data_IF_720971910127
#
_entry.id   IF_720971910127
#
_cell.length_a   1.000
_cell.length_b   1.000
_cell.length_c   1.000
_cell.angle_alpha   90.00
_cell.angle_beta   90.00
_cell.angle_gamma   90.00
#
_symmetry.space_group_name_H-M   'P 1'
#
loop_
_entity.id
_entity.type
_entity.pdbx_description
1 polymer ?
#
# COMPACT_ATOMS: atom_id res chain seq x y z
N UNK A 1 39.87 -56.37 30.35
CA UNK A 1 38.96 -55.26 30.68
C UNK A 1 39.65 -54.31 29.71
N UNK A 2 40.93 -53.79 30.00
CA UNK A 2 41.79 -52.74 29.81
C UNK A 2 41.56 -51.88 28.23
N UNK A 3 41.79 -52.79 27.63
CA UNK A 3 41.70 -52.89 25.87
C UNK A 3 40.07 -52.52 24.98
N UNK A 4 39.19 -52.77 25.85
CA UNK A 4 37.88 -52.66 25.32
C UNK A 4 37.41 -50.88 26.02
N UNK A 5 38.22 -50.15 27.18
CA UNK A 5 37.74 -49.00 26.89
C UNK A 5 38.53 -48.12 26.21
N UNK A 6 39.71 -48.79 26.10
CA UNK A 6 40.55 -48.19 24.65
C UNK A 6 39.67 -48.16 23.34
N UNK A 7 39.21 -49.13 22.85
CA UNK A 7 38.32 -48.98 21.88
C UNK A 7 37.16 -48.02 21.98
N UNK A 8 36.18 -48.01 22.88
CA UNK A 8 35.39 -47.19 23.18
C UNK A 8 35.46 -45.30 23.30
N UNK A 9 37.08 -45.04 23.60
CA UNK A 9 37.26 -43.82 23.60
C UNK A 9 37.98 -43.51 22.23
N UNK A 10 37.85 -44.46 21.48
CA UNK A 10 38.60 -43.85 19.90
C UNK A 10 37.01 -44.16 18.95
N UNK A 11 36.12 -44.69 19.12
CA UNK A 11 34.34 -44.46 18.32
C UNK A 11 33.74 -43.50 19.15
N UNK A 12 34.01 -42.95 20.24
CA UNK A 12 33.48 -41.75 20.67
C UNK A 12 33.29 -40.53 19.86
N UNK A 13 34.83 -39.76 19.31
CA UNK A 13 34.87 -39.20 18.61
C UNK A 13 34.19 -38.93 17.15
N UNK A 14 34.05 -40.07 16.58
CA UNK A 14 33.57 -40.36 15.28
C UNK A 14 31.89 -40.21 15.18
N UNK A 15 31.51 -40.04 16.43
CA UNK A 15 29.81 -39.76 16.55
C UNK A 15 29.49 -38.22 16.22
N UNK A 16 30.81 -37.52 16.62
CA UNK A 16 30.28 -35.64 17.10
C UNK A 16 30.76 -35.34 15.69
N UNK A 17 30.84 -36.26 14.20
CA UNK A 17 30.85 -35.56 13.02
C UNK A 17 29.48 -35.86 12.60
N UNK A 18 28.64 -35.64 13.23
CA UNK A 18 27.00 -35.24 12.82
C UNK A 18 26.88 -34.09 11.47
N UNK A 19 26.65 -34.71 10.24
CA UNK A 19 26.43 -33.31 9.27
C UNK A 19 25.30 -32.60 9.84
N UNK A 20 26.39 -31.39 9.68
CA UNK A 20 25.33 -29.69 10.05
C UNK A 20 24.51 -29.87 8.57
N UNK A 21 24.34 -30.89 7.50
CA UNK A 21 23.88 -30.33 6.34
C UNK A 21 22.09 -31.31 6.66
N UNK A 22 22.01 -32.29 7.20
CA UNK A 22 21.04 -32.44 7.63
C UNK A 22 19.62 -31.78 8.32
N UNK A 23 20.28 -30.71 8.91
CA UNK A 23 19.40 -29.85 9.86
C UNK A 23 19.04 -28.68 8.82
N UNK A 24 19.73 -28.27 8.05
CA UNK A 24 19.16 -27.45 6.99
C UNK A 24 18.56 -27.68 5.76
N UNK A 25 17.45 -28.41 6.39
CA UNK A 25 16.02 -28.98 4.90
C UNK A 25 15.56 -27.65 4.92
N UNK A 26 16.07 -26.47 3.82
CA UNK A 26 14.87 -25.54 3.46
C UNK A 26 13.93 -26.25 2.98
N UNK A 27 12.61 -25.59 3.25
CA UNK A 27 11.04 -25.82 3.20
C UNK A 27 11.23 -25.84 1.69
N UNK A 28 11.30 -26.83 1.15
CA UNK A 28 11.33 -27.18 -0.80
C UNK A 28 10.34 -26.28 -1.47
N UNK A 29 9.35 -25.67 -0.44
CA UNK A 29 8.22 -24.29 -0.89
C UNK A 29 8.68 -22.72 -0.35
N UNK A 30 9.93 -22.80 -0.21
CA UNK A 30 10.45 -21.51 0.77
C UNK A 30 11.23 -20.48 0.30
N UNK A 31 11.55 -19.53 -0.95
CA UNK A 31 12.52 -19.07 -1.10
C UNK A 31 13.46 -18.33 0.02
N UNK A 32 14.48 -18.66 0.48
CA UNK A 32 15.58 -17.71 1.19
C UNK A 32 15.64 -16.71 0.80
N UNK A 33 15.78 -15.45 1.89
CA UNK A 33 15.68 -14.03 1.66
C UNK A 33 16.92 -13.52 0.97
N UNK A 34 18.05 -14.45 0.88
CA UNK A 34 19.56 -14.33 0.14
C UNK A 34 19.10 -14.76 -1.46
N UNK A 35 18.40 -15.59 -1.36
CA UNK A 35 18.21 -16.38 -2.85
C UNK A 35 17.32 -15.26 -3.71
N UNK A 36 15.88 -14.80 -2.50
CA UNK A 36 15.34 -13.60 -3.18
C UNK A 36 15.49 -12.41 -3.81
N UNK A 37 16.67 -12.10 -3.33
CA UNK A 37 17.03 -11.01 -3.17
C UNK A 37 18.67 -10.87 -3.96
N UNK A 38 19.13 -11.90 -4.69
CA UNK A 38 20.20 -12.17 -5.90
C UNK A 38 19.82 -12.18 -6.75
N UNK A 39 18.64 -11.58 -7.76
CA UNK A 39 18.36 -11.57 -8.42
C UNK A 39 17.47 -10.36 -8.76
N UNK A 40 17.55 -9.44 -9.89
CA UNK A 40 16.23 -8.45 -10.36
C UNK A 40 15.20 -8.83 -9.93
N UNK A 41 14.99 -9.96 -10.78
CA UNK A 41 13.33 -10.86 -10.64
C UNK A 41 13.06 -11.21 -8.96
N UNK A 42 13.76 -11.05 -8.80
CA UNK A 42 13.49 -11.56 -6.75
C UNK A 42 12.86 -9.82 -6.58
N UNK A 43 13.46 -9.25 -6.51
CA UNK A 43 13.11 -8.07 -6.29
C UNK A 43 11.79 -7.28 -6.68
N UNK A 44 11.75 -7.82 -8.09
CA UNK A 44 10.25 -7.72 -8.61
C UNK A 44 9.08 -8.50 -7.87
N UNK A 45 9.41 -9.58 -7.87
CA UNK A 45 8.48 -10.73 -6.53
C UNK A 45 8.21 -10.12 -5.58
N UNK A 46 9.08 -9.44 -4.81
CA UNK A 46 9.23 -8.83 -3.45
C UNK A 46 7.88 -7.67 -3.36
N UNK A 47 8.74 -6.67 -4.66
CA UNK A 47 7.75 -5.73 -4.64
C UNK A 47 5.99 -6.15 -5.34
N UNK A 48 5.87 -6.49 -6.32
CA UNK A 48 4.93 -6.89 -6.82
C UNK A 48 4.23 -7.74 -5.05
N UNK A 49 4.74 -8.71 -4.11
CA UNK A 49 4.24 -9.25 -3.02
C UNK A 49 3.90 -8.17 -2.10
N UNK A 50 4.37 -7.04 -2.39
CA UNK A 50 3.70 -5.68 -1.56
C UNK A 50 2.46 -5.26 -1.72
N UNK A 51 2.07 -5.14 -3.38
CA UNK A 51 0.89 -5.08 -3.77
C UNK A 51 -0.04 -5.60 -3.44
N UNK A 52 0.35 -7.00 -3.85
CA UNK A 52 -0.46 -8.26 -3.08
C UNK A 52 -1.07 -8.00 -2.22
N UNK A 53 -0.25 -7.78 -0.80
CA UNK A 53 -0.35 -7.62 0.37
C UNK A 53 -1.52 -6.44 0.60
N UNK A 54 -1.28 -5.01 -0.28
CA UNK A 54 -2.02 -4.28 -0.19
C UNK A 54 -3.89 -4.26 -0.77
N UNK A 55 -3.96 -5.74 -1.74
CA UNK A 55 -5.03 -5.56 -2.20
C UNK A 55 -5.88 -6.23 -1.18
N UNK A 56 -4.96 -6.95 0.25
CA UNK A 56 -6.44 -7.97 0.71
C UNK A 56 -7.75 -7.10 1.25
N UNK A 57 -8.45 -7.69 1.51
CA UNK A 57 -9.34 -7.31 2.30
C UNK A 57 -9.19 -6.53 3.75
N UNK A 58 -8.45 -6.98 4.28
CA UNK A 58 -8.24 -5.80 5.73
C UNK A 58 -7.69 -4.00 4.80
N UNK A 59 -7.27 -4.30 4.40
CA UNK A 59 -6.33 -3.16 3.42
C UNK A 59 -7.42 -2.59 2.43
N UNK A 60 -6.82 -2.38 1.38
CA UNK A 60 -7.30 -1.53 0.04
C UNK A 60 -8.18 -1.99 -0.59
N UNK A 61 -7.82 -3.65 -0.69
CA UNK A 61 -9.44 -4.60 -1.19
C UNK A 61 -10.83 -4.05 -0.16
N UNK A 62 -11.10 -4.04 0.69
CA UNK A 62 -12.29 -3.65 1.40
C UNK A 62 -12.24 -2.34 2.57
N UNK A 63 -11.37 -2.41 3.65
CA UNK A 63 -11.57 -1.69 4.90
C UNK A 63 -10.67 -0.26 4.46
N UNK A 64 -9.74 0.18 4.23
CA UNK A 64 -9.41 1.27 3.85
C UNK A 64 -9.56 2.00 2.77
N UNK A 65 -10.82 1.63 1.97
CA UNK A 65 -11.66 2.12 0.91
C UNK A 65 -13.17 2.14 1.79
N UNK A 66 -13.73 1.60 0.77
CA UNK A 66 -15.41 1.75 0.90
C UNK A 66 -16.17 1.34 1.91
N UNK A 67 -14.89 0.43 3.53
CA UNK A 67 -15.27 -0.38 4.25
C UNK A 67 -15.44 0.43 5.56
N UNK A 68 -14.40 0.44 6.41
CA UNK A 68 -14.69 1.18 7.50
C UNK A 68 -13.91 2.64 6.93
N UNK A 69 -13.40 3.15 6.16
CA UNK A 69 -13.32 4.31 6.48
C UNK A 69 -14.06 5.49 5.71
N UNK A 70 -15.07 4.58 4.70
CA UNK A 70 -16.53 5.11 3.98
C UNK A 70 -17.20 5.39 5.70
N UNK A 71 -17.25 4.36 6.84
CA UNK A 71 -17.67 4.41 7.75
C UNK A 71 -17.88 5.48 8.86
N UNK A 72 -16.16 5.56 8.89
CA UNK A 72 -15.80 6.63 9.34
C UNK A 72 -15.91 7.99 9.09
N UNK A 73 -15.71 8.18 7.82
CA UNK A 73 -16.24 9.41 6.89
C UNK A 73 -17.80 9.63 7.18
N UNK A 74 -18.63 9.03 7.74
CA UNK A 74 -20.09 8.71 7.61
C UNK A 74 -20.62 9.00 6.35
N UNK A 75 -20.45 8.50 5.20
CA UNK A 75 -20.63 8.76 3.93
C UNK A 75 -22.27 7.81 3.42
N UNK A 76 -22.78 6.66 4.66
CA UNK A 76 -23.75 6.01 4.29
C UNK A 76 -24.41 6.07 5.72
N UNK A 77 -25.58 6.35 5.46
CA UNK A 77 -27.00 6.37 6.84
C UNK A 77 -26.67 5.05 7.55
N UNK A 78 -25.62 4.07 8.07
CA UNK A 78 -25.73 3.12 9.13
C UNK A 78 -26.68 2.73 9.77
N UNK A 79 -27.33 3.90 10.36
CA UNK A 79 -28.21 3.46 11.60
C UNK A 79 -30.03 3.29 11.07
N UNK A 80 -29.83 3.24 10.01
CA UNK A 80 -31.18 2.16 9.50
C UNK A 80 -30.95 0.69 9.04
N UNK A 81 -29.44 -0.08 9.35
CA UNK A 81 -29.56 -1.60 9.27
C UNK A 81 -28.71 -2.35 10.34
N UNK A 82 -29.49 -2.03 11.68
CA UNK A 82 -28.36 -2.38 13.16
C UNK A 82 -28.99 -4.26 12.66
N UNK A 83 -28.06 -4.93 12.92
CA UNK A 83 -27.81 -6.53 12.67
C UNK A 83 -27.30 -6.69 11.63
N UNK A 84 -27.09 -5.74 10.72
CA UNK A 84 -26.42 -6.39 9.39
C UNK A 84 -25.51 -5.98 8.89
N UNK A 85 -24.47 -4.45 9.46
CA UNK A 85 -23.13 -4.17 9.20
C UNK A 85 -22.82 -3.45 10.68
N UNK A 86 -22.92 -4.61 11.87
CA UNK A 86 -22.64 -4.10 13.30
C UNK A 86 -20.87 -3.75 12.96
N UNK A 87 -20.09 -3.88 12.16
CA UNK A 87 -18.41 -3.47 12.36
C UNK A 87 -18.75 -2.26 11.16
N UNK A 88 -19.50 -1.36 10.38
CA UNK A 88 -19.42 0.05 10.10
C UNK A 88 -20.63 0.25 10.95
N UNK A 89 -21.65 0.20 11.67
CA UNK A 89 -22.28 0.72 12.64
C UNK A 89 -21.59 1.54 13.62
N UNK A 90 -20.63 0.38 14.12
CA UNK A 90 -19.37 0.56 15.53
C UNK A 90 -18.82 1.74 14.86
N UNK A 91 -18.16 1.48 13.90
CA UNK A 91 -17.04 2.78 12.83
C UNK A 91 -17.87 3.92 12.93
N UNK A 92 -19.09 4.13 11.99
CA UNK A 92 -19.63 4.96 11.85
C UNK A 92 -19.88 6.34 13.51
N UNK A 93 -20.34 4.91 14.64
CA UNK A 93 -20.01 5.72 15.97
C UNK A 93 -19.36 6.25 16.48
N UNK A 94 -17.98 5.74 15.72
CA UNK A 94 -16.27 5.67 16.50
C UNK A 94 -16.83 4.76 17.32
N UNK A 95 -17.35 3.89 17.85
CA UNK A 95 -17.15 2.88 19.04
C UNK A 95 -16.32 2.17 18.68
N UNK A 96 -14.58 2.68 19.31
CA UNK A 96 -13.65 1.99 19.22
C UNK A 96 -13.42 0.91 19.75
N UNK A 97 -14.03 0.28 21.33
CA UNK A 97 -14.48 -0.99 21.58
C UNK A 97 -15.56 -1.81 20.98
N UNK A 98 -16.26 -1.29 20.25
CA UNK A 98 -17.42 -2.13 19.45
C UNK A 98 -16.56 -3.74 19.00
N UNK A 99 -17.23 -4.82 19.59
CA UNK A 99 -16.72 -6.32 19.19
C UNK A 99 -16.58 -6.48 17.91
N UNK A 100 -17.25 -5.97 16.73
CA UNK A 100 -17.46 -6.63 15.55
C UNK A 100 -16.38 -5.40 15.04
N UNK A 101 -16.32 -4.48 15.32
CA UNK A 101 -14.80 -3.55 14.73
C UNK A 101 -13.47 -3.23 15.18
N UNK A 102 -13.73 -3.45 16.45
CA UNK A 102 -12.23 -3.66 17.19
C UNK A 102 -11.40 -4.65 16.74
N UNK A 103 -11.50 -5.65 16.56
CA UNK A 103 -10.76 -6.84 15.59
C UNK A 103 -10.65 -5.86 14.26
N UNK A 104 -11.12 -5.55 13.24
CA UNK A 104 -10.69 -5.12 11.96
C UNK A 104 -9.76 -3.87 12.28
N UNK A 105 -9.55 -2.93 13.02
CA UNK A 105 -8.56 -2.32 13.54
C UNK A 105 -7.36 -2.87 13.75
N UNK A 106 -7.24 -4.15 14.48
CA UNK A 106 -6.55 -4.72 14.62
C UNK A 106 -5.64 -5.41 13.81
N UNK A 107 -6.19 -5.87 12.57
CA UNK A 107 -6.03 -6.59 11.32
C UNK A 107 -5.40 -5.92 10.65
N UNK A 108 -6.49 -4.63 10.08
CA UNK A 108 -5.67 -3.72 9.74
C UNK A 108 -4.21 -3.22 10.20
N UNK A 109 -3.72 -2.91 10.99
CA UNK A 109 -2.28 -2.98 11.94
C UNK A 109 -1.63 -3.41 11.37
N UNK A 110 -2.17 -4.72 11.53
CA UNK A 110 -1.40 -5.75 11.51
C UNK A 110 -0.29 -6.24 10.25
N UNK A 111 -2.21 -6.40 9.52
CA UNK A 111 -1.25 -6.39 7.71
C UNK A 111 -0.52 -5.18 7.36
N UNK A 112 -0.93 -3.78 7.74
CA UNK A 112 -0.32 -2.42 7.42
C UNK A 112 1.37 -2.38 7.39
N UNK A 113 1.39 -2.92 9.15
CA UNK A 113 2.92 -3.21 9.28
C UNK A 113 3.64 -4.51 8.25
N UNK A 114 2.75 -5.13 8.34
CA UNK A 114 3.35 -5.93 7.18
C UNK A 114 4.25 -5.59 5.94
N UNK A 115 2.84 -5.08 5.30
CA UNK A 115 3.45 -4.27 4.21
C UNK A 115 4.50 -2.98 4.77
N UNK A 116 4.95 -2.45 5.73
CA UNK A 116 5.99 -1.58 5.75
C UNK A 116 7.38 -2.00 6.16
N UNK A 117 7.37 -3.62 6.42
CA UNK A 117 8.37 -4.43 6.77
C UNK A 117 8.73 -4.99 5.91
N UNK A 118 7.74 -5.68 4.74
CA UNK A 118 8.37 -5.53 3.70
C UNK A 118 8.57 -4.92 2.51
N UNK A 119 8.11 -3.95 2.57
CA UNK A 119 9.17 -2.39 1.99
C UNK A 119 10.63 -2.46 2.31
N UNK A 120 10.54 -2.04 3.40
CA UNK A 120 12.14 -2.16 4.64
C UNK A 120 13.12 -3.15 4.52
N UNK A 121 12.45 -4.23 3.93
CA UNK A 121 13.32 -5.32 3.59
C UNK A 121 13.95 -5.12 1.85
N UNK A 122 12.98 -4.63 1.14
CA UNK A 122 13.11 -4.37 -0.14
C UNK A 122 14.39 -3.29 -0.24
N UNK A 123 13.79 -1.67 0.72
CA UNK A 123 14.69 -1.00 0.94
C UNK A 123 16.01 -1.31 1.15
N UNK A 124 16.17 -2.21 2.03
CA UNK A 124 17.54 -2.41 2.17
C UNK A 124 18.54 -3.31 1.45
N UNK A 125 17.82 -4.24 1.45
CA UNK A 125 18.59 -5.15 0.48
C UNK A 125 18.84 -4.39 -0.85
N UNK A 126 18.01 -3.56 -1.57
CA UNK A 126 18.29 -2.72 -2.94
C UNK A 126 19.59 -1.98 -2.81
N UNK A 127 19.69 -0.84 -1.90
CA UNK A 127 20.78 -0.20 -1.53
C UNK A 127 21.80 -0.70 -1.96
N UNK A 128 22.01 -1.90 -1.54
CA UNK A 128 23.98 -2.64 -1.64
C UNK A 128 23.54 -3.79 -2.90
N UNK A 129 21.86 -3.74 -3.35
CA UNK A 129 22.55 -4.56 -4.92
C UNK A 129 23.33 -4.13 -5.95
N UNK A 130 23.54 -4.55 -6.82
CA UNK A 130 24.93 -4.37 -8.21
C UNK A 130 23.39 -4.04 -9.00
N UNK A 131 23.62 -2.91 -9.60
CA UNK A 131 22.61 -2.95 -10.52
C UNK A 131 22.65 -3.82 -11.70
N UNK A 132 23.60 -4.72 -12.29
CA UNK A 132 23.84 -5.49 -13.07
C UNK A 132 23.12 -6.72 -12.99
N UNK A 133 22.31 -6.75 -11.67
CA UNK A 133 21.77 -7.75 -11.94
C UNK A 133 20.14 -7.65 -12.17
N UNK A 134 19.56 -6.50 -12.16
CA UNK A 134 18.98 -5.92 -13.12
C UNK A 134 18.61 -5.61 -14.27
N UNK A 135 17.74 -6.42 -15.26
CA UNK A 135 17.37 -6.51 -16.53
C UNK A 135 17.83 -5.20 -17.58
N UNK A 136 17.45 -3.85 -16.65
CA UNK A 136 17.35 -2.42 -17.01
C UNK A 136 18.18 -1.82 -15.97
N UNK A 137 19.19 -2.75 -15.32
CA UNK A 137 20.05 -1.97 -14.58
C UNK A 137 20.14 -1.01 -13.66
N UNK A 138 20.61 0.05 -13.22
CA UNK A 138 20.20 1.39 -12.52
C UNK A 138 18.67 1.83 -12.84
N UNK A 139 18.30 1.63 -13.47
CA UNK A 139 16.58 2.48 -13.82
C UNK A 139 15.56 1.51 -13.50
N UNK A 140 16.20 0.05 -13.44
CA UNK A 140 15.42 -0.74 -12.96
C UNK A 140 15.30 -0.42 -11.27
N UNK A 141 16.84 -0.65 -11.05
CA UNK A 141 16.99 -0.62 -9.89
C UNK A 141 16.01 0.72 -8.50
N UNK A 142 16.42 1.72 -9.67
CA UNK A 142 15.80 3.01 -9.22
C UNK A 142 14.00 2.73 -8.93
N UNK A 143 13.64 2.22 -9.97
CA UNK A 143 12.17 2.43 -9.89
C UNK A 143 11.49 1.15 -8.48
N UNK A 144 12.62 0.50 -8.16
CA UNK A 144 11.88 -0.83 -7.65
C UNK A 144 12.65 0.02 -6.17
N UNK A 145 13.01 0.71 -6.02
CA UNK A 145 13.39 1.33 -5.09
C UNK A 145 12.66 2.46 -4.66
N UNK A 146 12.43 3.43 -5.31
CA UNK A 146 11.37 4.03 -5.21
C UNK A 146 10.08 3.88 -5.08
N UNK A 147 9.43 3.02 -5.66
CA UNK A 147 8.26 2.75 -5.23
C UNK A 147 8.06 1.63 -4.11
N UNK A 148 9.10 1.39 -3.39
CA UNK A 148 9.40 0.56 -1.75
C UNK A 148 9.41 1.83 -0.96
N UNK A 149 9.38 3.42 -1.37
CA UNK A 149 9.98 4.18 -0.49
C UNK A 149 8.51 4.73 -0.74
N UNK A 150 7.69 5.02 -1.88
CA UNK A 150 6.88 5.52 -2.27
C UNK A 150 5.37 4.89 -1.16
N UNK A 151 5.72 3.20 -1.54
CA UNK A 151 4.18 2.19 -1.24
C UNK A 151 4.52 2.69 0.92
N UNK A 152 5.90 2.76 1.38
CA UNK A 152 6.01 2.46 2.42
C UNK A 152 5.51 4.26 3.50
N UNK A 153 5.96 5.13 2.59
CA UNK A 153 5.07 6.49 2.92
C UNK A 153 3.77 6.58 2.88
N UNK A 154 3.06 5.97 2.00
CA UNK A 154 1.96 5.69 1.65
C UNK A 154 0.71 4.64 3.02
N UNK A 155 1.43 3.95 2.84
CA UNK A 155 0.70 3.18 3.79
C UNK A 155 1.04 3.77 5.30
N UNK A 156 2.28 4.11 6.08
CA UNK A 156 2.43 4.69 7.46
C UNK A 156 1.33 6.28 7.11
N UNK A 157 1.42 6.87 6.17
CA UNK A 157 0.29 8.04 5.93
C UNK A 157 -1.14 7.95 6.20
N UNK A 158 -1.51 6.71 5.76
CA UNK A 158 -2.82 5.90 6.30
C UNK A 158 -2.97 5.98 7.53
N UNK A 159 -1.91 4.96 8.01
CA UNK A 159 -1.98 4.32 9.75
C UNK A 159 -1.60 6.03 10.36
N UNK A 160 -1.27 6.51 10.26
CA UNK A 160 -0.95 7.94 10.92
C UNK A 160 -2.63 8.85 11.10
N UNK A 161 -3.06 8.81 9.61
CA UNK A 161 -4.51 9.40 9.56
C UNK A 161 -5.61 8.40 10.61
N UNK A 162 -5.87 7.12 10.25
CA UNK A 162 -6.54 6.12 11.56
C UNK A 162 -5.76 6.23 12.08
N UNK A 163 -4.77 6.40 13.02
CA UNK A 163 -4.81 6.24 14.43
C UNK A 163 -3.82 7.28 15.19
N UNK A 164 -3.68 8.44 14.79
CA UNK A 164 -3.41 9.57 15.38
C UNK A 164 -4.40 10.81 14.49
N UNK A 165 -4.78 11.75 16.03
CA UNK A 165 -5.16 13.42 15.73
C UNK A 165 -4.99 13.47 14.60
N UNK A 166 -5.75 14.51 14.08
CA UNK A 166 -5.06 15.32 12.81
C UNK A 166 -4.43 16.41 13.19
N UNK A 167 -3.22 17.00 12.40
CA UNK A 167 -2.05 18.16 13.04
C UNK A 167 -3.10 19.28 13.27
N UNK A 168 -4.41 19.66 12.34
CA UNK A 168 -5.15 20.87 12.86
C UNK A 168 -5.84 20.73 13.92
N UNK A 169 -5.71 19.79 14.88
CA UNK A 169 -5.56 19.75 16.56
C UNK A 169 -5.02 19.87 17.31
N UNK A 170 -4.13 20.40 17.19
CA UNK A 170 -2.64 20.64 17.75
C UNK A 170 -2.21 19.78 18.92
N UNK A 171 -2.26 18.23 18.47
CA UNK A 171 -1.34 17.24 19.67
C UNK A 171 -0.24 17.50 19.66
N UNK A 172 0.83 18.73 19.93
CA UNK A 172 1.50 18.74 20.43
C UNK A 172 2.62 17.88 20.13
N UNK A 173 3.76 17.45 21.30
CA UNK A 173 4.96 16.64 21.10
C UNK A 173 4.38 15.22 21.76
N UNK A 174 3.06 15.06 21.74
CA UNK A 174 2.29 13.56 22.14
C UNK A 174 2.56 13.14 21.21
N UNK A 175 3.06 11.53 21.27
CA UNK A 175 3.54 10.95 20.61
C UNK A 175 2.41 9.84 20.02
N UNK A 176 1.99 9.20 19.06
CA UNK A 176 0.75 8.14 18.62
C UNK A 176 1.44 7.23 18.02
N UNK A 177 1.76 6.98 17.11
CA UNK A 177 2.33 5.39 16.36
C UNK A 177 3.63 5.61 15.76
N UNK A 178 4.43 4.22 15.71
CA UNK A 178 5.58 4.64 15.36
C UNK A 178 5.62 4.69 13.97
N UNK A 179 7.04 5.46 13.33
CA UNK A 179 7.16 5.49 11.61
C UNK A 179 8.48 4.45 11.81
N UNK A 180 8.04 3.01 11.19
CA UNK A 180 9.11 1.79 10.74
C UNK A 180 9.89 2.09 9.18
N UNK A 181 11.31 2.23 9.61
CA UNK A 181 11.66 1.96 8.59
C UNK A 181 12.99 1.41 8.50
N UNK A 182 13.14 0.61 8.97
CA UNK A 182 14.21 -0.39 9.39
C UNK A 182 13.66 -1.86 9.24
N UNK A 183 14.51 -3.18 9.02
CA UNK A 183 13.95 -4.57 8.68
C UNK A 183 15.11 -5.34 9.16
N UNK A 184 14.93 -6.19 10.21
CA UNK A 184 13.02 -6.19 10.99
C UNK A 184 13.49 -5.63 12.09
N UNK A 185 12.21 -5.09 12.36
CA UNK A 185 11.81 -4.49 13.41
C UNK A 185 11.09 -4.98 14.67
N UNK A 186 11.97 -5.00 15.48
CA UNK A 186 11.49 -5.83 17.01
C UNK A 186 10.92 -4.96 17.94
N UNK A 187 10.97 -3.60 17.95
CA UNK A 187 10.88 -2.76 18.87
C UNK A 187 11.01 -1.10 18.24
N UNK A 188 9.93 -0.37 18.23
CA UNK A 188 9.51 0.91 17.56
C UNK A 188 9.05 1.72 18.16
N UNK A 189 9.44 2.70 18.51
CA UNK A 189 9.03 4.21 19.16
C UNK A 189 8.09 4.99 18.70
N UNK A 190 6.51 4.99 19.38
CA UNK A 190 5.80 6.33 18.73
C UNK A 190 6.61 7.65 18.53
N UNK A 191 6.34 8.29 17.40
CA UNK A 191 6.47 9.24 17.31
C UNK A 191 5.52 10.33 17.17
N UNK A 192 5.78 11.70 17.21
CA UNK A 192 4.68 12.73 17.05
C UNK A 192 3.93 12.78 15.70
N UNK A 193 2.94 13.53 15.82
CA UNK A 193 2.15 13.60 14.35
C UNK A 193 2.78 14.19 13.44
N UNK A 194 3.87 15.06 13.71
CA UNK A 194 5.21 16.05 12.86
C UNK A 194 5.81 15.33 12.49
N UNK A 195 6.71 14.79 13.54
CA UNK A 195 7.76 13.32 13.26
C UNK A 195 7.43 12.59 12.09
N UNK A 196 6.30 11.91 12.19
CA UNK A 196 5.70 10.69 11.59
C UNK A 196 5.52 11.41 9.90
N UNK A 197 5.00 13.03 9.72
CA UNK A 197 4.75 13.89 8.63
C UNK A 197 6.46 13.96 7.94
N UNK A 198 6.98 14.46 8.09
CA UNK A 198 8.21 14.80 8.13
C UNK A 198 9.21 13.51 7.24
N UNK A 199 8.98 12.49 8.01
CA UNK A 199 9.49 11.20 7.72
C UNK A 199 9.02 10.89 6.31
N UNK A 200 7.41 10.64 6.61
CA UNK A 200 6.21 10.46 5.37
C UNK A 200 7.38 11.32 3.68
N UNK A 201 7.03 12.43 3.93
CA UNK A 201 7.18 13.69 3.17
C UNK A 201 8.71 13.23 2.28
N UNK A 202 9.66 12.58 3.34
CA UNK A 202 11.26 12.59 3.05
C UNK A 202 11.13 11.32 2.25
N UNK A 203 10.45 10.63 2.23
CA UNK A 203 10.36 9.12 1.61
C UNK A 203 9.78 9.05 0.37
N UNK A 204 8.91 10.12 0.05
CA UNK A 204 7.99 10.92 -0.98
C UNK A 204 9.15 11.65 -1.80
N UNK A 205 9.66 12.61 -1.46
CA UNK A 205 11.19 12.87 -2.06
C UNK A 205 12.48 12.18 -2.67
N UNK A 206 12.19 11.34 -1.48
CA UNK A 206 13.38 10.51 -2.06
C UNK A 206 12.65 9.81 -3.16
N UNK A 207 12.02 8.96 -2.95
CA UNK A 207 11.17 8.29 -4.20
C UNK A 207 11.09 9.16 -5.20
N UNK A 208 10.20 10.22 -5.66
CA UNK A 208 10.41 11.24 -6.17
C UNK A 208 11.85 11.22 -7.51
N UNK A 209 13.05 10.99 -6.95
CA UNK A 209 14.03 11.28 -7.12
C UNK A 209 14.76 10.25 -8.13
N UNK A 210 14.30 9.19 -7.53
CA UNK A 210 14.73 7.51 -7.78
C UNK A 210 13.78 7.69 -9.03
N UNK A 211 12.57 7.58 -9.00
CA UNK A 211 11.07 7.53 -10.09
C UNK A 211 11.33 8.51 -11.17
N UNK A 212 12.30 9.94 -10.77
CA UNK A 212 11.92 10.84 -12.12
C UNK A 212 12.14 10.54 -13.33
N UNK A 213 13.52 9.67 -13.35
CA UNK A 213 14.31 9.54 -14.58
C UNK A 213 13.69 8.58 -15.53
N UNK A 214 13.28 7.60 -15.41
CA UNK A 214 11.78 6.78 -15.64
C UNK A 214 10.56 7.44 -16.20
N UNK A 215 9.81 7.67 -15.11
CA UNK A 215 8.40 7.87 -15.26
C UNK A 215 8.46 9.59 -16.17
N UNK A 216 9.55 10.34 -16.43
CA UNK A 216 9.41 11.43 -16.72
C UNK A 216 9.52 11.69 -18.36
N UNK A 217 10.29 10.59 -18.33
CA UNK A 217 11.10 10.57 -20.07
C UNK A 217 9.93 10.28 -21.19
N UNK A 218 8.73 10.57 -20.96
CA UNK A 218 6.97 10.29 -21.98
C UNK A 218 6.97 9.24 -22.33
N UNK A 219 7.78 8.23 -21.84
CA UNK A 219 6.56 6.70 -21.75
C UNK A 219 5.39 6.54 -20.97
N UNK A 220 5.00 8.02 -20.37
CA UNK A 220 3.69 7.61 -19.93
C UNK A 220 2.50 8.39 -20.66
N UNK A 221 1.92 7.23 -21.58
CA UNK A 221 0.93 7.45 -22.74
C UNK A 221 0.16 6.74 -22.05
N UNK A 222 -1.32 7.39 -22.05
CA UNK A 222 -2.56 7.08 -21.30
C UNK A 222 -3.02 5.53 -21.92
N UNK A 223 -2.42 5.06 -22.68
CA UNK A 223 -2.89 3.68 -23.53
C UNK A 223 -2.18 2.76 -22.85
N UNK A 224 -1.23 3.24 -22.53
CA UNK A 224 -0.38 2.12 -21.83
C UNK A 224 0.01 1.89 -20.38
N UNK A 225 -0.65 2.88 -19.58
CA UNK A 225 -0.37 2.72 -18.20
C UNK A 225 -1.69 1.72 -17.68
N UNK A 226 -2.54 1.73 -18.14
CA UNK A 226 -3.41 0.24 -17.63
C UNK A 226 -4.50 -0.99 -18.70
N UNK A 227 -3.32 -0.65 -20.20
CA UNK A 227 -3.63 -2.03 -20.59
C UNK A 227 -3.06 -2.78 -20.35
N UNK A 228 -4.20 -4.72 -20.44
CA UNK A 228 -3.67 -5.62 -19.81
C UNK A 228 -3.19 -6.35 -20.63
N UNK A 229 -2.92 -5.69 -22.12
CA UNK A 229 -2.08 -6.62 -23.25
C UNK A 229 -0.79 -6.87 -23.10
N UNK A 230 -0.15 -7.30 -23.79
CA UNK A 230 1.49 -7.47 -23.42
C UNK A 230 2.27 -8.38 -22.83
N UNK A 231 3.00 -9.32 -23.19
CA UNK A 231 3.73 -10.19 -22.45
C UNK A 231 5.23 -9.78 -22.25
N UNK A 232 5.92 -10.71 -21.27
CA UNK A 232 7.29 -10.67 -21.48
C UNK A 232 7.76 -9.12 -20.34
N UNK A 233 9.13 -9.44 -20.14
CA UNK A 233 9.87 -8.36 -19.16
C UNK A 233 9.55 -6.92 -19.24
N UNK A 234 9.33 -6.42 -20.34
CA UNK A 234 8.67 -5.42 -20.50
C UNK A 234 7.34 -4.96 -19.98
N UNK A 235 6.78 -5.29 -19.42
CA UNK A 235 5.17 -5.35 -18.37
C UNK A 235 5.67 -4.75 -17.46
N UNK A 236 6.78 -4.81 -16.30
CA UNK A 236 6.94 -4.45 -15.15
C UNK A 236 7.34 -2.64 -15.43
N UNK A 237 7.78 -2.58 -16.92
CA UNK A 237 8.07 -1.04 -17.60
C UNK A 237 6.56 -0.04 -17.96
N UNK A 238 5.75 -0.61 -18.37
CA UNK A 238 4.96 -0.43 -19.48
C UNK A 238 3.36 -0.06 -18.46
N UNK A 239 3.04 -0.91 -17.19
CA UNK A 239 1.55 -0.75 -16.94
C UNK A 239 2.16 0.52 -15.33
N UNK A 240 2.52 1.34 -15.70
CA UNK A 240 3.15 2.83 -14.64
C UNK A 240 1.96 3.00 -13.69
N UNK A 241 -0.01 2.76 -14.65
CA UNK A 241 -0.78 3.18 -13.54
C UNK A 241 -0.94 2.38 -12.62
N UNK A 242 -0.77 0.63 -12.88
CA UNK A 242 -0.50 0.19 -11.66
C UNK A 242 0.30 0.13 -10.50
N UNK A 243 0.87 0.44 -10.54
CA UNK A 243 2.24 1.11 -9.86
C UNK A 243 2.84 2.64 -9.34
N UNK A 244 2.82 2.58 -8.39
CA UNK A 244 3.28 3.94 -7.33
C UNK A 244 4.51 4.91 -7.76
N UNK A 245 4.02 4.99 -9.29
CA UNK A 245 4.92 6.14 -9.99
C UNK A 245 5.27 7.72 -9.55
N UNK A 246 6.05 8.40 -10.49
CA UNK A 246 6.69 9.71 -10.07
C UNK A 246 5.68 10.17 -9.92
N UNK A 247 4.22 10.75 -10.65
CA UNK A 247 3.09 11.17 -10.48
C UNK A 247 2.43 10.93 -9.61
N UNK A 248 1.90 9.40 -8.73
CA UNK A 248 1.04 9.25 -8.05
C UNK A 248 2.49 9.43 -6.40
N UNK A 249 3.38 9.24 -6.36
CA UNK A 249 4.62 10.13 -5.24
C UNK A 249 4.23 11.16 -5.58
N UNK A 250 3.85 11.97 -6.33
CA UNK A 250 3.86 13.52 -6.42
C UNK A 250 2.68 14.02 -5.66
N UNK A 251 1.87 13.61 -6.13
CA UNK A 251 0.17 13.66 -5.94
C UNK A 251 0.52 13.50 -4.25
N UNK A 252 0.44 12.54 -4.32
CA UNK A 252 0.75 11.82 -2.64
C UNK A 252 1.47 12.67 -1.44
N UNK A 253 2.36 13.57 -1.92
CA UNK A 253 3.12 14.75 -1.01
C UNK A 253 2.41 15.79 -1.06
N UNK A 254 1.64 15.91 -2.17
CA UNK A 254 0.85 16.78 -2.04
C UNK A 254 -0.53 16.90 -1.26
N UNK A 255 -0.89 15.47 -0.55
CA UNK A 255 -1.58 15.10 0.11
C UNK A 255 -1.04 15.70 1.28
N UNK A 256 -0.59 15.10 1.69
CA UNK A 256 0.46 14.82 2.98
C UNK A 256 1.01 16.32 3.24
N UNK A 257 1.13 17.22 2.33
CA UNK A 257 1.99 18.77 2.79
C UNK A 257 0.26 19.54 3.16
N UNK A 258 -0.77 18.96 2.35
CA UNK A 258 -2.04 19.62 2.31
C UNK A 258 -2.23 19.31 3.95
N UNK A 259 -2.55 17.89 4.29
CA UNK A 259 -2.90 17.47 5.57
C UNK A 259 -1.99 18.00 6.53
N UNK A 260 -0.54 17.92 6.73
CA UNK A 260 0.61 18.92 7.23
C UNK A 260 -0.17 20.27 7.73
N UNK A 261 -0.99 21.29 6.94
CA UNK A 261 -0.93 22.17 6.74
C UNK A 261 0.34 23.45 6.27
N UNK A 262 0.82 22.37 5.25
CA UNK A 262 1.87 23.32 4.49
C UNK A 262 1.25 23.60 3.02
N UNK A 263 0.34 24.44 3.03
CA UNK A 263 -0.28 24.85 1.64
C UNK A 263 0.47 25.20 0.60
N UNK A 264 1.13 26.36 0.78
CA UNK A 264 2.63 26.64 -0.12
C UNK A 264 2.87 25.28 -1.18
N UNK A 265 3.65 24.34 -0.53
CA UNK A 265 3.93 23.27 -1.09
C UNK A 265 3.54 22.27 -1.41
N UNK A 266 2.13 22.12 -0.76
CA UNK A 266 1.01 21.15 -1.25
C UNK A 266 0.57 21.29 -2.58
N UNK A 267 0.56 23.44 -2.95
CA UNK A 267 0.13 23.45 -4.23
C UNK A 267 0.98 23.20 -5.36
N UNK A 268 2.51 23.57 -4.64
CA UNK A 268 3.55 23.65 -6.00
C UNK A 268 3.50 22.04 -6.25
N UNK A 269 3.56 20.82 -5.54
CA UNK A 269 3.42 20.06 -5.96
C UNK A 269 2.26 19.25 -6.67
N UNK A 270 0.75 19.63 -6.55
CA UNK A 270 -0.13 19.74 -7.48
C UNK A 270 -0.44 20.12 -8.65
N UNK A 271 0.83 21.29 -8.90
CA UNK A 271 0.99 22.27 -10.24
C UNK A 271 1.65 21.43 -10.78
N UNK A 272 2.84 20.64 -10.20
CA UNK A 272 3.34 19.85 -10.93
C UNK A 272 3.10 18.71 -11.67
N UNK A 273 1.85 17.94 -10.86
CA UNK A 273 1.11 17.05 -11.40
C UNK A 273 0.03 18.05 -12.92
N UNK A 274 -0.46 18.89 -12.18
CA UNK A 274 -1.42 19.31 -13.76
C UNK A 274 -0.97 19.88 -14.67
N UNK A 275 0.49 20.31 -14.22
CA UNK A 275 1.33 21.15 -15.80
C UNK A 275 1.74 20.06 -16.62
N UNK A 276 2.08 18.57 -15.73
CA UNK A 276 2.18 17.86 -16.55
C UNK A 276 1.32 16.95 -17.48
N UNK A 277 0.00 16.84 -16.73
CA UNK A 277 -1.15 16.43 -17.60
C UNK A 277 -1.18 17.15 -18.26
N UNK A 278 -1.20 18.39 -18.70
CA UNK A 278 -2.01 19.54 -19.75
C UNK A 278 -0.75 19.09 -20.66
N UNK A 279 0.02 19.44 -20.42
CA UNK A 279 1.30 19.61 -21.49
C UNK A 279 1.31 18.00 -22.18
N UNK A 280 1.25 16.80 -21.54
CA UNK A 280 1.40 15.51 -22.25
C UNK A 280 0.12 14.78 -22.29
N UNK A 281 -0.97 15.26 -22.05
CA UNK A 281 -2.73 14.73 -22.39
C UNK A 281 -2.24 13.27 -21.36
N UNK A 282 -1.49 13.27 -20.43
CA UNK A 282 -1.17 11.84 -20.20
C UNK A 282 -2.50 11.60 -18.76
N UNK A 283 -2.71 12.86 -18.02
CA UNK A 283 -4.02 12.80 -17.26
C UNK A 283 -4.69 13.60 -18.28
N UNK A 284 -6.30 13.64 -18.03
CA UNK A 284 -7.43 14.80 -17.87
C UNK A 284 -8.93 13.99 -17.40
N UNK A 285 -9.69 15.32 -16.75
CA UNK A 285 -10.79 14.87 -16.36
C UNK A 285 -11.56 14.06 -17.26
N UNK A 286 -12.09 13.32 -17.25
CA UNK A 286 -13.19 12.61 -17.91
C UNK A 286 -14.63 14.10 -18.20
N UNK A 287 -14.64 14.32 -19.62
CA UNK A 287 -15.56 14.95 -19.85
C UNK A 287 -16.84 13.98 -19.78
N UNK A 288 -17.32 12.93 -19.78
CA UNK A 288 -18.22 11.68 -19.97
C UNK A 288 -17.80 10.76 -19.57
N UNK A 289 -19.01 10.26 -19.05
CA UNK A 289 -18.36 8.87 -18.68
C UNK A 289 -18.73 8.04 -20.06
N UNK A 290 -17.92 7.31 -20.29
CA UNK A 290 -18.14 6.36 -21.79
C UNK A 290 -18.27 5.35 -21.21
N UNK A 291 -19.20 4.30 -22.11
CA UNK A 291 -19.73 2.97 -22.25
C UNK A 291 -18.44 2.44 -22.59
N UNK A 292 -17.41 1.97 -22.65
CA UNK A 292 -16.18 1.66 -23.28
C UNK A 292 -15.08 2.03 -22.03
N UNK A 293 -15.16 2.97 -21.50
CA UNK A 293 -14.31 2.81 -20.35
C UNK A 293 -14.91 3.58 -18.51
N UNK A 294 -15.67 2.33 -18.06
CA UNK A 294 -16.33 2.66 -16.72
C UNK A 294 -15.82 3.16 -15.54
N UNK A 295 -14.11 3.16 -15.63
CA UNK A 295 -13.21 3.11 -14.98
C UNK A 295 -12.28 4.28 -14.61
N UNK A 296 -12.42 5.05 -15.73
CA UNK A 296 -12.10 6.40 -16.28
C UNK A 296 -10.86 6.64 -16.32
N UNK A 297 -10.28 5.82 -16.53
CA UNK A 297 -8.70 5.61 -16.66
C UNK A 297 -7.76 6.64 -16.98
N UNK A 298 -8.20 7.89 -17.84
CA UNK A 298 -8.11 8.80 -18.29
C UNK A 298 -7.84 10.08 -17.04
N UNK A 299 -8.51 9.50 -15.89
CA UNK A 299 -8.40 10.80 -14.55
C UNK A 299 -7.68 9.79 -13.06
N UNK A 300 -7.12 8.76 -13.38
CA UNK A 300 -6.61 8.08 -12.28
C UNK A 300 -5.00 8.06 -12.66
N UNK A 301 -3.91 8.60 -11.91
CA UNK A 301 -3.25 8.63 -11.82
C UNK A 301 -2.15 7.39 -11.38
N UNK A 302 -2.55 6.49 -10.50
CA UNK A 302 -2.09 5.39 -10.09
C UNK A 302 -3.66 4.76 -9.08
N UNK A 303 -3.89 3.07 -9.74
CA UNK A 303 -5.00 2.42 -9.38
C UNK A 303 -4.31 0.90 -8.81
N UNK A 304 -4.81 0.79 -7.59
CA UNK A 304 -4.45 -0.63 -7.05
C UNK A 304 -5.11 -1.62 -7.69
N UNK A 305 -4.67 -2.75 -8.32
CA UNK A 305 -5.15 -3.85 -9.16
C UNK A 305 -5.66 -4.47 -7.80
N UNK A 306 -7.03 -4.88 -7.65
CA UNK A 306 -7.40 -6.08 -6.45
C UNK A 306 -8.47 -7.27 -7.05
N UNK A 307 -7.14 -8.36 -6.91
CA UNK A 307 -8.34 -9.44 -7.76
C UNK A 307 -9.34 -9.37 -7.60
N UNK A 308 -9.76 -9.68 -6.22
CA UNK A 308 -10.99 -10.00 -5.97
C UNK A 308 -11.75 -9.48 -5.07
N UNK A 309 -11.78 -8.29 -5.87
CA UNK A 309 -12.72 -6.84 -5.74
C UNK A 309 -13.88 -7.58 -5.60
N UNK A 310 -14.74 -7.96 -6.94
CA UNK A 310 -16.42 -8.63 -6.87
C UNK A 310 -16.68 -9.64 -5.56
N UNK A 311 -15.47 -10.34 -5.19
CA UNK A 311 -15.78 -11.38 -4.05
C UNK A 311 -16.22 -10.48 -2.95
N UNK A 312 -15.30 -9.67 -2.97
CA UNK A 312 -15.22 -8.55 -1.36
C UNK A 312 -16.55 -7.49 -1.49
N UNK A 313 -16.97 -8.06 -2.55
CA UNK A 313 -18.52 -7.03 -2.82
C UNK A 313 -19.59 -7.73 -2.82
N UNK A 314 -19.43 -8.84 -2.99
CA UNK A 314 -20.79 -9.59 -2.78
C UNK A 314 -22.06 -9.79 -2.11
N UNK A 315 -21.26 -9.28 -0.88
CA UNK A 315 -22.25 -9.12 0.19
C UNK A 315 -23.25 -7.51 0.32
N UNK A 316 -22.44 -6.74 -0.44
CA UNK A 316 -22.71 -5.55 -1.07
C UNK A 316 -24.09 -5.52 -2.29
N UNK A 317 -23.50 -6.73 -3.37
CA UNK A 317 -23.73 -6.51 -4.39
C UNK A 317 -25.09 -7.52 -4.73
N UNK A 318 -24.84 -8.58 -3.83
CA UNK A 318 -26.26 -9.79 -3.71
C UNK A 318 -27.36 -9.09 -2.93
N UNK A 319 -27.99 -8.27 -4.23
CA UNK A 319 -29.65 -7.83 -4.16
C UNK A 319 -30.53 -8.80 -3.84
N UNK A 320 -30.52 -9.72 -3.37
CA UNK A 320 -31.77 -10.88 -3.21
C UNK A 320 -33.12 -10.44 -2.92
N UNK A 321 -32.93 -9.09 -2.04
CA UNK A 321 -34.08 -8.88 -1.73
C UNK A 321 -34.01 -7.08 -1.89
N UNK A 322 -35.32 -6.48 -1.97
CA UNK A 322 -35.38 -4.60 -1.95
C UNK A 322 -35.07 -4.49 -0.43
N UNK A 323 -35.17 -5.09 0.83
CA UNK A 323 -34.64 -4.91 1.76
C UNK A 323 -33.49 -4.83 2.32
N UNK A 324 -32.27 -5.27 1.36
CA UNK A 324 -30.94 -5.38 1.81
C UNK A 324 -30.27 -4.45 1.06
N UNK A 325 -31.00 -3.36 -0.05
CA UNK A 325 -30.62 -1.68 -0.23
C UNK A 325 -30.10 -1.25 0.63
N UNK A 326 -30.15 -1.35 1.96
CA UNK A 326 -30.23 -0.80 3.70
C UNK A 326 -28.90 -0.17 3.78
N UNK A 327 -27.77 -1.38 3.03
CA UNK A 327 -26.51 -1.09 2.97
C UNK A 327 -25.90 0.34 2.51
N UNK A 328 -26.32 1.34 2.11
CA UNK A 328 -25.76 2.27 0.89
C UNK A 328 -26.94 3.31 0.57
N UNK A 329 -27.50 3.74 1.85
CA UNK A 329 -28.75 4.49 2.00
C UNK A 329 -27.50 5.84 2.24
N UNK A 330 -27.21 6.98 1.03
CA UNK A 330 -27.01 7.97 1.31
C UNK A 330 -27.43 9.05 2.50
N UNK A 331 -26.67 9.78 3.77
CA UNK A 331 -27.03 10.49 4.44
C UNK A 331 -28.10 11.58 3.71
N UNK A 332 -29.52 11.97 4.30
CA UNK A 332 -30.08 12.72 3.62
C UNK A 332 -29.60 14.50 3.19
N UNK A 333 -28.27 14.53 4.24
CA UNK A 333 -27.66 15.60 4.72
C UNK A 333 -26.60 15.93 3.22
N UNK A 334 -26.38 14.63 2.60
CA UNK A 334 -25.44 14.73 1.59
C UNK A 334 -26.18 14.63 0.55
N UNK A 335 -27.69 14.71 0.39
CA UNK A 335 -28.19 15.86 -1.03
C UNK A 335 -28.26 16.99 -1.14
N UNK A 336 -27.69 18.09 0.04
CA UNK A 336 -26.86 19.05 0.01
C UNK A 336 -25.61 19.45 -0.77
N UNK A 337 -24.71 18.23 -0.52
CA UNK A 337 -23.17 18.66 -0.75
C UNK A 337 -22.98 18.88 -2.66
N UNK A 338 -24.04 17.95 -3.08
CA UNK A 338 -23.75 17.65 -4.76
C UNK A 338 -24.88 18.65 -5.28
N UNK A 339 -26.13 19.62 -3.94
CA UNK A 339 -26.77 20.42 -5.09
C UNK A 339 -28.17 19.90 -5.39
N UNK A 340 -28.85 20.42 -6.11
CA UNK A 340 -30.18 19.73 -6.01
C UNK A 340 -30.09 19.08 -7.83
N UNK A 341 -28.83 19.08 -8.18
CA UNK A 341 -28.41 18.24 -9.54
C UNK A 341 -28.09 17.14 -9.49
N UNK A 342 -29.11 16.14 -9.37
CA UNK A 342 -29.10 14.64 -9.68
C UNK A 342 -28.81 13.99 -10.64
N UNK A 343 -28.70 14.70 -11.37
CA UNK A 343 -28.18 13.83 -12.90
C UNK A 343 -27.03 13.72 -12.98
N UNK A 344 -25.96 13.63 -12.26
CA UNK A 344 -25.00 13.31 -11.99
C UNK A 344 -24.66 11.98 -11.56
N UNK A 345 -25.42 11.63 -10.47
CA UNK A 345 -25.67 10.47 -10.14
C UNK A 345 -25.71 9.02 -11.45
#
# INVERSE_FOLDING_TARGET
>A
MRNKLLYLVFVLPFFMLSCNEWLNVEPEDEISEEKLFSTGTGFRHALNGVYFTMESRNLYGKHLTWGIVDALGQVYDYKKAPGVNEMQYGAAKYAWDYYEFKPVLSSIWTEAYNVVANCNNIIQQIEHADPEIFAWKENEKAMIWGEALALRAFIQFDMLRLFAPAPSTNPGDRKFIPYVNTYPSYISNPKTVNECLELIAKDLIDAKQLLWKYDSAGSFSRSDNFELAGSGEKIFLIRRGFHLNYWAATALLARVYLYAQKEDEALEQAKEVMNFASKKGAFSLADRFYYGDRKCYSDVIFGLHVIDLLDYNKDIMSMENEDDVKYLAVLEADKNYFGEDLSLI
#
